data_IF_230989945351
#
_entry.id   IF_230989945351
#
_cell.length_a   1.000
_cell.length_b   1.000
_cell.length_c   1.000
_cell.angle_alpha   90.00
_cell.angle_beta   90.00
_cell.angle_gamma   90.00
#
_symmetry.space_group_name_H-M   'P 1'
#
loop_
_entity.id
_entity.type
_entity.pdbx_description
1 polymer ?
#
# COMPACT_ATOMS: atom_id res chain seq x y z
N UNK A 1 45.60 33.55 0.74
CA UNK A 1 45.83 31.96 1.25
C UNK A 1 45.51 31.01 0.73
N UNK A 2 46.43 29.81 -0.19
CA UNK A 2 45.80 28.83 -0.52
C UNK A 2 45.11 27.49 0.62
N UNK A 3 43.86 27.31 0.53
CA UNK A 3 43.65 25.99 1.37
C UNK A 3 45.04 25.02 1.05
N UNK A 4 44.64 24.60 2.14
CA UNK A 4 45.72 23.28 2.40
C UNK A 4 45.05 22.07 1.73
N UNK A 5 45.89 21.00 1.57
CA UNK A 5 45.06 19.97 0.94
C UNK A 5 44.09 19.27 2.28
N UNK A 6 44.16 19.80 3.43
CA UNK A 6 43.34 19.01 4.58
C UNK A 6 42.67 19.95 4.49
N UNK A 7 42.34 20.85 4.40
CA UNK A 7 41.31 21.81 4.65
C UNK A 7 40.10 21.93 3.59
N UNK A 8 40.68 21.60 1.99
CA UNK A 8 40.13 21.06 0.75
C UNK A 8 39.33 19.93 1.13
N UNK A 9 39.77 19.01 1.87
CA UNK A 9 39.48 17.77 1.83
C UNK A 9 38.04 17.90 2.86
N UNK A 10 38.25 18.55 4.12
CA UNK A 10 37.34 18.83 5.17
C UNK A 10 35.94 19.98 4.24
N UNK A 11 36.57 20.97 4.04
CA UNK A 11 35.39 21.82 3.16
C UNK A 11 34.67 21.00 1.97
N UNK A 12 35.54 20.12 1.34
CA UNK A 12 34.60 18.97 0.37
C UNK A 12 33.34 18.15 1.28
N UNK A 13 34.18 17.64 2.86
CA UNK A 13 32.95 16.60 3.35
C UNK A 13 32.54 17.45 3.80
N UNK A 14 31.95 18.78 4.45
CA UNK A 14 31.12 19.72 5.05
C UNK A 14 29.97 19.74 3.74
N UNK A 15 30.25 20.02 2.61
CA UNK A 15 29.82 20.36 1.35
C UNK A 15 28.47 19.38 1.20
N UNK A 16 29.52 18.18 0.69
CA UNK A 16 28.50 16.89 0.84
C UNK A 16 28.00 16.65 1.55
N UNK A 17 27.91 16.86 3.25
CA UNK A 17 27.27 16.67 4.29
C UNK A 17 25.86 17.29 4.18
N UNK A 18 26.30 19.12 4.01
CA UNK A 18 25.43 19.83 3.98
C UNK A 18 24.38 19.30 2.78
N UNK A 19 24.86 19.03 1.76
CA UNK A 19 23.86 18.51 0.33
C UNK A 19 23.18 17.04 0.90
N UNK A 20 23.99 16.49 1.46
CA UNK A 20 22.80 14.91 2.01
C UNK A 20 22.10 15.36 2.98
N UNK A 21 22.48 16.49 3.88
CA UNK A 21 21.27 16.46 4.80
C UNK A 21 20.18 17.28 3.76
N UNK A 22 20.24 18.33 3.17
CA UNK A 22 19.77 18.85 2.64
C UNK A 22 18.34 18.25 2.10
N UNK A 23 19.03 17.16 0.77
CA UNK A 23 18.47 16.03 -0.22
C UNK A 23 17.54 15.25 0.49
N UNK A 24 18.04 14.78 2.00
CA UNK A 24 17.14 14.35 3.10
C UNK A 24 15.75 14.80 3.67
N UNK A 25 15.96 15.99 3.87
CA UNK A 25 14.96 16.62 4.14
C UNK A 25 14.03 16.96 3.36
N UNK A 26 14.71 17.23 1.99
CA UNK A 26 13.93 17.43 1.15
C UNK A 26 12.79 15.82 0.69
N UNK A 27 13.33 15.09 0.26
CA UNK A 27 12.74 13.68 0.72
C UNK A 27 11.71 13.63 1.65
N UNK A 28 11.66 14.13 2.47
CA UNK A 28 10.98 13.74 4.17
C UNK A 28 9.82 14.44 3.69
N UNK A 29 10.18 15.72 3.28
CA UNK A 29 8.76 16.57 3.01
C UNK A 29 8.11 16.57 1.54
N UNK A 30 9.02 16.01 0.77
CA UNK A 30 8.60 15.80 -0.37
C UNK A 30 8.59 14.66 -1.36
N UNK A 31 8.15 13.76 -0.78
CA UNK A 31 8.29 12.31 -1.17
C UNK A 31 7.67 12.28 -2.81
N UNK A 32 7.97 12.31 -3.70
CA UNK A 32 7.21 12.05 -5.48
C UNK A 32 6.39 10.64 -5.32
N UNK A 33 5.52 10.96 -5.75
CA UNK A 33 4.59 9.75 -5.88
C UNK A 33 4.68 8.50 -6.53
N UNK A 34 6.00 8.62 -7.27
CA UNK A 34 6.85 7.42 -8.10
C UNK A 34 7.99 6.83 -6.94
N UNK A 35 7.90 7.64 -5.42
CA UNK A 35 8.74 6.94 -4.65
C UNK A 35 10.07 7.30 -5.03
N UNK A 36 11.20 6.21 -4.18
CA UNK A 36 12.39 6.20 -4.58
C UNK A 36 12.04 4.83 -5.56
N UNK A 37 12.71 5.14 -6.49
CA UNK A 37 12.51 3.80 -7.84
C UNK A 37 14.17 4.21 -9.12
N UNK A 38 14.51 2.93 -8.93
CA UNK A 38 15.84 2.85 -10.07
C UNK A 38 15.55 2.34 -11.27
N UNK A 39 14.09 1.74 -11.74
CA UNK A 39 13.54 1.13 -12.77
C UNK A 39 12.06 1.99 -13.09
N UNK A 40 12.30 1.50 -14.35
CA UNK A 40 10.68 2.26 -14.82
C UNK A 40 9.56 1.22 -14.57
N UNK A 41 9.87 0.04 -14.53
CA UNK A 41 8.72 -0.72 -13.67
C UNK A 41 8.31 -0.79 -12.11
N UNK A 42 9.44 -0.47 -11.50
CA UNK A 42 9.07 0.00 -9.90
C UNK A 42 8.52 1.64 -10.03
N UNK A 43 9.25 2.36 -10.58
CA UNK A 43 8.63 3.83 -10.70
C UNK A 43 6.72 3.41 -11.44
N UNK A 44 6.62 2.69 -12.32
CA UNK A 44 5.20 2.45 -12.44
C UNK A 44 3.91 1.66 -11.43
N UNK A 45 4.93 0.68 -10.36
CA UNK A 45 4.53 0.25 -9.48
C UNK A 45 4.23 0.86 -8.45
N UNK A 46 4.70 2.49 -8.18
CA UNK A 46 4.95 3.64 -6.91
C UNK A 46 3.92 4.43 -7.71
N UNK A 47 3.47 4.33 -8.89
CA UNK A 47 2.88 5.65 -8.89
C UNK A 47 1.07 4.97 -8.44
N UNK A 48 0.97 3.37 -8.92
CA UNK A 48 -0.38 2.94 -8.73
C UNK A 48 -0.21 2.75 -6.97
N UNK A 49 0.42 2.70 -6.16
CA UNK A 49 0.53 2.12 -4.27
C UNK A 49 0.12 3.83 -4.44
N UNK A 50 0.91 4.38 -5.02
CA UNK A 50 0.70 6.15 -4.08
C UNK A 50 -1.11 7.07 -5.17
N UNK A 51 -1.43 6.02 -5.84
CA UNK A 51 -2.86 6.82 -6.28
C UNK A 51 -3.70 7.40 -5.22
N UNK A 52 -4.15 8.58 -5.85
CA UNK A 52 -4.80 9.35 -5.24
C UNK A 52 -5.94 10.60 -5.81
N UNK A 53 -6.17 10.04 -7.05
CA UNK A 53 -7.52 10.33 -7.82
C UNK A 53 -8.79 9.04 -6.90
N UNK A 54 -9.98 9.87 -6.62
CA UNK A 54 -10.79 8.60 -6.17
C UNK A 54 -11.08 8.18 -7.39
N UNK A 55 -11.82 6.51 -6.99
CA UNK A 55 -12.83 6.13 -8.21
C UNK A 55 -13.61 6.64 -8.53
N UNK A 56 -14.39 6.93 -10.01
CA UNK A 56 -15.37 7.02 -10.47
C UNK A 56 -16.57 5.65 -10.77
N UNK A 57 -17.65 5.73 -10.62
CA UNK A 57 -18.40 5.24 -11.13
C UNK A 57 -18.23 3.72 -12.22
N UNK A 58 -17.79 4.25 -13.29
CA UNK A 58 -17.24 3.56 -14.51
C UNK A 58 -15.67 2.89 -14.57
N UNK A 59 -15.24 3.25 -13.33
CA UNK A 59 -13.78 2.58 -12.74
C UNK A 59 -14.33 1.27 -12.00
N UNK A 60 -15.15 1.26 -11.41
CA UNK A 60 -15.82 -0.40 -10.48
C UNK A 60 -15.99 -1.28 -11.45
N UNK A 61 -15.20 -2.57 -11.59
CA UNK A 61 -15.57 -3.78 -11.71
C UNK A 61 -16.44 -4.81 -10.58
N UNK A 62 -17.92 -4.82 -11.15
CA UNK A 62 -18.95 -5.21 -10.55
C UNK A 62 -18.66 -6.54 -10.26
N UNK A 63 -17.91 -7.21 -11.18
CA UNK A 63 -17.32 -8.88 -10.90
C UNK A 63 -16.59 -8.91 -9.77
N UNK A 64 -15.92 -7.90 -9.42
CA UNK A 64 -15.07 -7.44 -8.37
C UNK A 64 -15.65 -8.24 -6.97
N UNK A 65 -15.80 -9.22 -6.00
CA UNK A 65 -16.14 -9.38 -5.24
C UNK A 65 -15.06 -9.92 -3.73
N UNK A 66 -15.39 -9.84 -2.95
CA UNK A 66 -14.07 -11.04 -2.20
C UNK A 66 -13.87 -12.26 -2.40
N UNK A 67 -15.48 -12.68 -2.76
CA UNK A 67 -15.64 -14.44 -3.34
C UNK A 67 -14.78 -14.70 -4.46
N UNK A 68 -14.91 -13.52 -5.43
CA UNK A 68 -14.29 -13.83 -6.90
C UNK A 68 -12.57 -13.63 -6.87
N UNK A 69 -12.15 -12.86 -5.80
CA UNK A 69 -10.81 -12.38 -5.22
C UNK A 69 -10.11 -13.97 -4.76
N UNK A 70 -10.85 -14.33 -3.74
CA UNK A 70 -10.70 -15.83 -3.55
C UNK A 70 -10.56 -17.06 -4.30
N UNK A 71 -11.52 -16.98 -5.23
CA UNK A 71 -11.45 -17.78 -6.18
C UNK A 71 -9.86 -18.36 -6.38
N UNK A 72 -9.96 -19.88 -6.75
CA UNK A 72 -8.37 -20.55 -6.46
C UNK A 72 -7.66 -20.50 -7.94
N UNK A 73 -6.91 -20.74 -8.23
CA UNK A 73 -6.08 -21.21 -9.30
C UNK A 73 -5.47 -19.49 -9.87
N UNK A 74 -4.44 -19.71 -10.80
CA UNK A 74 -3.92 -18.71 -11.31
C UNK A 74 -4.40 -17.09 -11.54
N UNK A 75 -4.34 -16.26 -10.90
CA UNK A 75 -5.01 -14.67 -11.03
C UNK A 75 -3.79 -13.58 -11.51
N UNK A 76 -2.87 -13.76 -11.99
CA UNK A 76 -1.68 -12.74 -12.21
C UNK A 76 -3.11 -11.90 -13.21
N UNK A 77 -3.34 -12.58 -13.95
CA UNK A 77 -4.11 -11.86 -15.54
C UNK A 77 -5.71 -11.90 -15.32
N UNK A 78 -6.22 -12.05 -14.34
CA UNK A 78 -7.82 -12.11 -14.00
C UNK A 78 -8.60 -10.85 -14.00
N UNK A 79 -7.95 -9.92 -13.42
CA UNK A 79 -8.25 -8.35 -13.08
C UNK A 79 -7.15 -7.43 -13.84
N UNK A 80 -7.92 -6.18 -13.53
CA UNK A 80 -6.66 -5.06 -14.15
C UNK A 80 -6.48 -3.99 -13.20
N UNK A 81 -5.48 -3.42 -12.81
CA UNK A 81 -4.69 -2.28 -11.91
C UNK A 81 -5.53 -1.00 -13.00
N UNK A 82 -6.15 -1.03 -13.89
CA UNK A 82 -7.11 0.12 -13.81
C UNK A 82 -8.44 0.28 -13.81
N UNK A 83 -8.56 -0.65 -13.12
CA UNK A 83 -10.46 -0.82 -12.40
C UNK A 83 -10.23 -0.55 -10.42
N UNK A 84 -11.52 -0.32 -10.50
CA UNK A 84 -11.66 -0.24 -8.78
C UNK A 84 -12.25 -1.32 -8.51
N UNK A 85 -12.41 -1.48 -7.34
CA UNK A 85 -13.15 -2.57 -6.61
C UNK A 85 -14.04 -2.08 -5.05
N UNK A 86 -15.18 -2.35 -5.10
CA UNK A 86 -15.75 -2.45 -4.24
C UNK A 86 -16.66 -3.85 -3.34
N UNK A 87 -15.88 -3.81 -2.42
CA UNK A 87 -15.77 -5.43 -1.72
C UNK A 87 -16.08 -5.11 -0.26
N UNK A 88 -17.23 -6.24 0.33
CA UNK A 88 -17.08 -6.54 1.84
C UNK A 88 -16.85 -7.69 2.29
N UNK A 89 -15.91 -7.24 3.80
CA UNK A 89 -15.08 -8.70 4.27
C UNK A 89 -14.81 -8.39 5.57
N UNK A 90 -14.96 -9.23 6.47
CA UNK A 90 -14.42 -9.42 7.94
C UNK A 90 -12.91 -8.65 8.15
N UNK A 91 -13.17 -7.76 9.39
CA UNK A 91 -11.33 -7.57 9.20
C UNK A 91 -10.83 -8.02 9.91
N UNK A 92 -9.86 -8.68 10.27
CA UNK A 92 -9.41 -10.05 10.23
C UNK A 92 -8.03 -9.14 11.19
N UNK A 93 -7.13 -8.19 10.89
CA UNK A 93 -6.01 -7.68 10.92
C UNK A 93 -5.69 -6.59 10.83
N UNK A 94 -5.07 -5.56 11.44
CA UNK A 94 -5.08 -4.01 10.96
C UNK A 94 -3.70 -3.44 11.53
N UNK A 95 -2.36 -3.04 10.71
CA UNK A 95 -1.07 -3.19 11.01
C UNK A 95 -0.57 -2.07 10.09
N UNK A 96 0.69 -1.54 10.63
CA UNK A 96 1.54 -0.76 9.60
C UNK A 96 2.14 -2.48 9.18
N UNK A 97 2.07 -1.89 7.41
CA UNK A 97 3.66 -2.59 6.49
C UNK A 97 4.24 -2.01 7.45
N UNK A 98 5.23 -3.17 6.11
CA UNK A 98 6.85 -2.84 6.20
C UNK A 98 6.84 -1.04 5.65
N UNK A 99 8.34 -0.73 5.89
CA UNK A 99 8.75 0.26 5.39
C UNK A 99 8.72 0.53 4.18
N UNK A 100 8.48 0.85 2.89
CA UNK A 100 8.31 1.11 1.47
C UNK A 100 9.18 2.35 0.80
N UNK A 101 9.74 2.36 -0.59
CA UNK A 101 10.42 2.76 -1.26
C UNK A 101 9.00 3.87 -2.07
N UNK A 102 7.80 3.18 -1.90
CA UNK A 102 7.12 3.87 -2.32
C UNK A 102 6.37 5.26 -1.87
N UNK A 103 6.90 5.22 -0.03
CA UNK A 103 6.85 6.14 0.92
C UNK A 103 7.97 6.98 1.12
N UNK A 104 9.34 6.37 0.37
CA UNK A 104 10.68 7.10 0.75
C UNK A 104 10.98 7.28 1.91
N UNK A 105 10.56 6.14 2.83
CA UNK A 105 10.79 5.78 4.03
C UNK A 105 10.05 6.71 4.81
N UNK A 106 9.02 7.28 4.86
CA UNK A 106 8.34 8.57 5.24
C UNK A 106 7.14 8.15 5.36
N UNK A 107 7.11 7.66 6.65
CA UNK A 107 5.77 7.01 6.97
C UNK A 107 5.74 5.01 6.02
N UNK A 108 4.32 4.55 6.41
CA UNK A 108 3.98 3.34 6.06
C UNK A 108 2.55 3.23 5.74
N UNK A 109 2.45 2.67 5.25
CA UNK A 109 1.14 1.59 4.13
C UNK A 109 0.70 1.57 5.83
N UNK A 110 -0.46 1.41 5.79
CA UNK A 110 -1.71 0.38 6.75
C UNK A 110 -2.58 -0.67 6.09
N UNK A 111 -1.85 -1.75 6.40
CA UNK A 111 -2.52 -3.26 6.26
C UNK A 111 -3.50 -3.77 6.76
N UNK A 112 -4.65 -4.04 6.11
CA UNK A 112 -6.29 -4.09 6.43
C UNK A 112 -6.73 -5.60 5.95
N UNK A 113 -6.16 -6.54 6.71
CA UNK A 113 -6.21 -7.93 6.15
C UNK A 113 -8.20 -7.95 6.54
N UNK A 114 -8.97 -8.75 5.38
CA UNK A 114 -10.48 -8.96 5.22
C UNK A 114 -10.25 -10.44 4.71
N UNK A 115 -11.35 -10.84 5.21
CA UNK A 115 -11.88 -12.40 5.19
C UNK A 115 -12.88 -12.43 4.95
N UNK A 116 -13.67 -13.74 4.32
CA UNK A 116 -15.10 -14.09 4.36
C UNK A 116 -15.44 -13.88 5.93
N UNK A 117 -15.01 -14.37 6.92
CA UNK A 117 -15.10 -14.75 8.60
C UNK A 117 -14.05 -14.33 9.19
N UNK A 118 -14.69 -14.10 10.71
CA UNK A 118 -13.13 -13.42 11.42
C UNK A 118 -12.12 -14.47 11.84
N UNK A 119 -12.85 -15.63 11.51
CA UNK A 119 -11.58 -16.63 11.85
C UNK A 119 -10.42 -17.63 10.84
N UNK A 120 -10.74 -17.18 9.52
CA UNK A 120 -10.02 -17.11 8.33
C UNK A 120 -8.48 -17.47 8.64
N UNK A 121 -8.36 -18.90 8.15
CA UNK A 121 -6.85 -18.81 8.38
C UNK A 121 -6.06 -17.34 7.58
N UNK A 122 -4.66 -17.35 7.57
CA UNK A 122 -4.14 -16.18 6.71
C UNK A 122 -3.80 -16.70 5.09
N UNK A 123 -3.78 -17.75 4.74
CA UNK A 123 -4.29 -18.00 3.16
C UNK A 123 -5.40 -17.89 2.72
N UNK A 124 -6.03 -17.74 3.44
CA UNK A 124 -7.94 -17.11 2.59
C UNK A 124 -8.48 -15.45 3.48
N UNK A 125 -7.08 -14.46 3.20
CA UNK A 125 -6.86 -12.86 3.37
C UNK A 125 -6.80 -12.43 2.30
N UNK A 126 -7.47 -11.56 1.75
CA UNK A 126 -7.36 -10.32 0.97
C UNK A 126 -6.64 -9.13 1.60
N UNK A 127 -5.76 -8.65 0.87
CA UNK A 127 -5.14 -7.45 1.52
C UNK A 127 -5.53 -6.44 1.02
N UNK A 128 -5.44 -5.62 2.09
CA UNK A 128 -5.87 -4.30 1.58
C UNK A 128 -5.30 -3.11 2.26
N UNK A 129 -4.64 -1.69 1.78
CA UNK A 129 -3.79 -1.00 2.24
C UNK A 129 -4.66 0.76 1.92
N UNK A 130 -4.72 1.50 3.05
CA UNK A 130 -4.44 2.69 2.96
C UNK A 130 -2.92 3.52 3.25
N UNK A 131 -2.58 4.49 2.27
CA UNK A 131 -1.34 5.16 2.09
C UNK A 131 -1.55 6.56 2.65
N UNK A 132 -0.09 6.67 2.95
CA UNK A 132 0.32 7.70 3.84
C UNK A 132 -0.79 9.18 3.25
N UNK A 133 -0.54 8.98 1.90
CA UNK A 133 -1.17 10.11 1.06
C UNK A 133 -2.83 10.34 1.10
N UNK A 134 -3.48 8.92 1.26
CA UNK A 134 -4.54 8.90 1.37
C UNK A 134 -5.04 9.37 2.65
N UNK A 135 -4.52 8.74 4.14
CA UNK A 135 -4.64 9.21 5.45
C UNK A 135 -4.20 10.97 5.47
N UNK A 136 -3.61 11.36 4.84
CA UNK A 136 -2.94 12.63 4.45
C UNK A 136 -4.63 13.27 3.90
N UNK A 137 -5.08 12.85 2.77
CA UNK A 137 -6.39 13.44 2.10
C UNK A 137 -7.23 13.60 3.16
N UNK A 138 -7.70 11.75 3.74
CA UNK A 138 -8.71 11.81 4.97
C UNK A 138 -8.98 12.68 6.20
N UNK A 139 -7.75 12.89 6.56
CA UNK A 139 -7.70 14.21 7.41
C UNK A 139 -8.36 15.31 6.95
N UNK A 140 -7.76 15.78 5.54
CA UNK A 140 -8.63 17.34 5.17
C UNK A 140 -10.22 16.81 5.13
N UNK A 141 -10.93 15.76 5.09
CA UNK A 141 -12.56 15.45 4.69
C UNK A 141 -12.54 15.29 6.47
N UNK A 142 -12.00 16.04 7.69
CA UNK A 142 -12.02 15.73 8.75
C UNK A 142 -12.29 13.93 9.39
N UNK A 143 -11.57 12.92 8.86
CA UNK A 143 -11.69 11.68 9.05
C UNK A 143 -10.33 10.91 9.85
N UNK A 144 -10.18 10.87 10.30
CA UNK A 144 -9.14 9.96 10.98
C UNK A 144 -8.75 8.56 10.36
N UNK A 145 -8.24 8.47 9.78
CA UNK A 145 -7.84 6.70 9.59
C UNK A 145 -6.10 6.62 9.70
N UNK A 146 -5.79 7.09 11.15
CA UNK A 146 -4.56 6.61 11.36
C UNK A 146 -4.39 4.90 11.74
N UNK A 147 -3.41 3.99 11.80
CA UNK A 147 -3.26 2.74 11.88
C UNK A 147 -4.29 2.65 13.21
N UNK A 148 -4.39 3.33 14.23
CA UNK A 148 -4.51 3.12 15.79
C UNK A 148 -5.76 3.16 15.60
N UNK A 149 -6.67 4.34 14.72
CA UNK A 149 -8.08 4.36 14.80
C UNK A 149 -8.60 3.66 13.85
N UNK A 150 -8.32 2.94 12.95
CA UNK A 150 -8.77 2.25 11.98
C UNK A 150 -8.59 0.66 12.68
N UNK A 151 -7.32 0.25 13.49
CA UNK A 151 -7.57 -0.92 14.33
C UNK A 151 -8.49 -1.01 15.00
N UNK A 152 -8.81 -0.09 15.87
CA UNK A 152 -9.78 0.35 17.02
C UNK A 152 -11.44 0.13 16.51
N UNK A 153 -11.80 0.84 15.45
CA UNK A 153 -13.12 0.61 14.71
C UNK A 153 -13.02 -0.45 13.54
N UNK A 154 -12.25 -0.85 13.04
CA UNK A 154 -12.60 -1.87 12.43
C UNK A 154 -12.28 -3.39 12.67
N UNK A 155 -11.57 -4.07 13.26
CA UNK A 155 -11.00 -4.82 13.92
C UNK A 155 -11.83 -5.82 14.39
N UNK A 156 -12.33 -6.87 13.72
CA UNK A 156 -13.81 -7.66 14.11
C UNK A 156 -15.12 -7.10 13.29
N UNK A 157 -15.33 -6.25 12.51
CA UNK A 157 -16.33 -5.47 11.82
C UNK A 157 -16.31 -6.71 10.43
N UNK A 158 -17.48 -6.41 9.80
CA UNK A 158 -18.04 -6.54 8.65
C UNK A 158 -18.09 -4.74 7.97
N UNK A 159 -16.75 -4.93 7.06
CA UNK A 159 -16.76 -3.17 6.54
C UNK A 159 -17.13 -3.50 4.78
N UNK A 160 -16.93 -2.52 4.53
CA UNK A 160 -17.06 -1.81 2.84
C UNK A 160 -15.95 -1.05 2.80
N UNK A 161 -15.39 -1.72 1.58
CA UNK A 161 -14.11 -0.97 1.15
C UNK A 161 -14.38 -0.67 -0.29
N UNK A 162 -13.89 0.72 -0.80
CA UNK A 162 -13.43 1.07 -2.14
C UNK A 162 -12.11 1.13 -2.61
N UNK A 163 -11.60 1.04 -3.45
CA UNK A 163 -10.14 1.39 -3.76
C UNK A 163 -9.94 0.93 -5.27
N UNK A 164 -8.54 1.16 -5.54
CA UNK A 164 -8.10 1.00 -6.68
C UNK A 164 -7.28 -0.44 -6.30
N UNK A 165 -7.98 -1.53 -7.91
CA UNK A 165 -6.90 -2.87 -7.95
C UNK A 165 -5.59 -2.64 -7.89
N UNK A 166 -4.84 -3.43 -7.41
CA UNK A 166 -3.09 -3.37 -7.57
C UNK A 166 -2.54 -5.11 -7.52
N UNK A 167 -1.89 -5.40 -9.04
CA UNK A 167 -1.46 -6.43 -8.67
C UNK A 167 0.21 -6.45 -7.70
N UNK A 168 0.18 -6.96 -6.81
CA UNK A 168 1.80 -6.81 -5.75
C UNK A 168 2.70 -8.09 -6.33
N UNK A 169 3.18 -7.78 -7.32
CA UNK A 169 4.12 -8.75 -8.06
C UNK A 169 5.37 -9.39 -6.92
N UNK A 170 5.48 -8.13 -6.04
CA UNK A 170 6.49 -9.05 -5.15
C UNK A 170 5.63 -10.02 -3.95
N UNK A 171 4.47 -10.01 -4.20
CA UNK A 171 3.99 -10.80 -3.01
C UNK A 171 3.14 -12.40 -3.73
N UNK A 172 3.64 -12.12 -5.01
CA UNK A 172 2.88 -13.33 -5.64
C UNK A 172 3.38 -14.66 -5.58
N UNK A 173 4.50 -15.18 -5.11
CA UNK A 173 4.58 -16.30 -4.34
C UNK A 173 4.50 -16.74 -3.41
N UNK A 174 3.70 -15.24 -2.26
CA UNK A 174 3.44 -15.68 -1.00
C UNK A 174 1.55 -16.06 -1.19
N UNK A 175 1.20 -15.80 -2.19
CA UNK A 175 -0.24 -16.40 -2.48
C UNK A 175 -1.05 -17.39 -2.90
N UNK A 176 -1.87 -18.29 -2.15
CA UNK A 176 -2.34 -19.28 -2.63
C UNK A 176 -3.07 -19.99 -4.14
N UNK A 177 -3.33 -18.57 -4.90
CA UNK A 177 -3.62 -18.57 -6.14
C UNK A 177 -2.86 -18.74 -6.97
N UNK A 178 -1.06 -18.21 -6.49
CA UNK A 178 0.04 -18.54 -7.67
C UNK A 178 0.67 -19.39 -7.63
N UNK A 179 0.63 -19.67 -5.78
CA UNK A 179 1.65 -20.70 -4.88
C UNK A 179 0.79 -21.47 -4.03
N UNK A 180 -0.36 -22.58 -4.78
CA UNK A 180 -1.09 -23.02 -3.84
C UNK A 180 -0.19 -24.22 -2.95
N UNK A 181 -0.89 -24.21 -1.64
CA UNK A 181 -0.41 -25.22 -0.50
C UNK A 181 1.16 -24.96 0.29
N UNK A 182 1.51 -23.52 -0.30
CA UNK A 182 2.82 -23.16 -0.06
C UNK A 182 2.91 -22.96 1.62
N UNK A 183 3.53 -23.38 2.54
CA UNK A 183 3.55 -23.18 3.98
C UNK A 183 4.03 -21.76 4.51
N UNK A 184 4.21 -20.81 3.92
CA UNK A 184 4.28 -19.43 4.17
C UNK A 184 3.43 -18.41 3.19
N UNK A 185 2.92 -19.09 2.74
CA UNK A 185 1.40 -18.09 1.97
C UNK A 185 0.53 -17.27 3.27
N UNK A 186 0.61 -16.12 3.31
CA UNK A 186 0.01 -15.43 4.01
C UNK A 186 -1.52 -14.06 3.54
N UNK A 187 -1.96 -15.32 2.24
CA UNK A 187 -2.15 -14.23 1.39
C UNK A 187 -3.30 -14.73 0.69
N UNK A 188 -4.33 -15.25 0.10
CA UNK A 188 -4.78 -15.58 -0.38
C UNK A 188 -4.71 -15.18 -2.15
N UNK A 189 -4.86 -13.97 -2.53
CA UNK A 189 -4.24 -13.39 -3.97
C UNK A 189 -2.98 -12.26 -3.59
N UNK A 190 -2.42 -12.31 -4.70
CA UNK A 190 -1.93 -10.74 -4.86
C UNK A 190 -2.30 -9.57 -5.32
N UNK A 191 -3.56 -9.44 -5.61
CA UNK A 191 -3.99 -8.42 -5.76
C UNK A 191 -4.58 -7.99 -4.42
N UNK A 192 -4.70 -6.57 -4.30
CA UNK A 192 -5.01 -5.80 -3.32
C UNK A 192 -6.12 -4.56 -3.45
N UNK A 193 -6.74 -4.06 -2.57
CA UNK A 193 -7.04 -2.85 -2.78
C UNK A 193 -5.83 -2.05 -2.27
N UNK A 194 -5.11 -1.41 -3.37
CA UNK A 194 -4.01 -0.54 -3.29
C UNK A 194 -4.25 0.69 -4.16
N UNK A 195 -4.39 1.94 -3.49
CA UNK A 195 -4.81 2.26 -1.88
C UNK A 195 -6.30 2.30 -2.14
N UNK A 196 -7.06 2.21 -0.84
CA UNK A 196 -8.20 1.92 -0.11
C UNK A 196 -8.76 3.93 -0.28
N UNK A 197 -10.00 3.65 -0.75
CA UNK A 197 -10.52 5.29 -0.89
C UNK A 197 -11.96 5.59 0.05
N UNK A 198 -12.39 4.35 0.16
CA UNK A 198 -13.32 4.32 0.99
C UNK A 198 -13.44 3.14 2.01
N UNK A 199 -13.84 3.65 3.13
CA UNK A 199 -14.06 2.90 4.23
C UNK A 199 -15.66 2.93 4.94
N UNK A 200 -16.79 2.13 5.06
CA UNK A 200 -17.76 1.82 5.58
C UNK A 200 -17.83 0.42 6.64
N UNK A 201 -18.26 1.09 7.86
CA UNK A 201 -18.81 0.19 8.10
C UNK A 201 -20.41 -0.41 8.29
N UNK A 202 -20.34 -1.91 8.10
CA UNK A 202 -21.57 -2.17 7.97
C UNK A 202 -22.64 -2.11 8.46
N UNK A 203 -22.01 -3.07 10.05
CA UNK A 203 -22.32 -3.09 11.19
C UNK A 203 -21.74 -3.27 12.39
#
# INVERSE_FOLDING_TARGET
MPFTKRQRIALTLVIAAGLLFASLFLLSHHCPASGIAFTKERRDLHLLKNRTTLPQPSDFDERLTLTSLLQPGNDSARWSTSRAARIEGYVVSVAAARTELANCYCGRDTHIHIAMRPDAPSSEHVVLETTPRIEAWARTQGWDWSEETLKRKLLGRLVLFEGWLLFDSGHAMESENIAPGTPHNWRATAWEIHPVTKIEVLK
#
